data_IF_725665775993
#
_entry.id   IF_725665775993
#
_cell.length_a   1.000
_cell.length_b   1.000
_cell.length_c   1.000
_cell.angle_alpha   90.00
_cell.angle_beta   90.00
_cell.angle_gamma   90.00
#
_symmetry.space_group_name_H-M   'P 1'
#
loop_
_entity.id
_entity.type
_entity.pdbx_description
1 polymer ?
#
# COMPACT_ATOMS: atom_id res chain seq x y z
N UNK A 1 8.53 15.37 -8.85
CA UNK A 1 8.91 14.86 -7.28
C UNK A 1 8.65 13.29 -7.61
N UNK A 2 9.56 12.60 -7.08
CA UNK A 2 9.38 10.75 -7.12
C UNK A 2 8.23 10.27 -6.40
N UNK A 3 6.98 9.71 -6.49
CA UNK A 3 5.61 9.67 -5.87
C UNK A 3 6.20 8.28 -5.16
N UNK A 4 6.01 8.27 -3.55
CA UNK A 4 6.30 6.89 -2.94
C UNK A 4 5.10 6.07 -3.29
N UNK A 5 4.96 4.56 -3.36
CA UNK A 5 4.03 4.05 -3.07
C UNK A 5 4.24 2.95 -2.20
N UNK A 6 3.58 2.31 -1.51
CA UNK A 6 3.47 1.15 -0.40
C UNK A 6 2.74 -0.03 -0.65
N UNK A 7 2.88 -1.18 -1.18
CA UNK A 7 2.19 -2.52 -1.16
C UNK A 7 2.17 -3.04 -0.21
N UNK A 8 1.23 -3.02 0.67
CA UNK A 8 1.53 -3.98 2.03
C UNK A 8 -0.03 -4.78 2.26
N UNK A 9 0.60 -5.96 2.48
CA UNK A 9 0.00 -7.32 2.69
C UNK A 9 -0.70 -7.58 4.22
N UNK A 10 -0.46 -7.09 5.17
CA UNK A 10 -0.42 -7.34 6.76
C UNK A 10 -0.35 -6.42 7.49
N UNK A 11 -1.35 -6.61 8.77
CA UNK A 11 -1.86 -5.66 9.39
C UNK A 11 -0.48 -5.08 10.10
N UNK A 12 -0.04 -6.02 10.34
CA UNK A 12 1.99 -5.70 10.70
C UNK A 12 2.70 -4.66 10.00
N UNK A 13 2.76 -4.91 8.64
CA UNK A 13 3.19 -4.12 7.95
C UNK A 13 2.83 -2.64 7.75
N UNK A 14 1.18 -2.60 7.56
CA UNK A 14 0.77 -1.46 8.10
C UNK A 14 0.77 -0.81 9.39
N UNK A 15 0.71 -1.30 10.21
CA UNK A 15 1.34 -0.46 11.61
C UNK A 15 2.84 -0.26 11.70
N UNK A 16 3.53 -0.97 10.88
CA UNK A 16 5.25 -0.10 10.64
C UNK A 16 5.31 0.71 9.46
N UNK A 17 4.46 1.08 8.34
CA UNK A 17 5.12 1.73 7.18
C UNK A 17 3.43 3.03 7.75
N UNK A 18 2.61 3.36 8.91
CA UNK A 18 1.93 4.06 9.31
C UNK A 18 2.22 5.63 9.48
N UNK A 19 3.65 5.32 10.26
CA UNK A 19 4.09 6.67 10.42
C UNK A 19 5.03 7.86 9.19
N UNK A 20 5.38 6.46 8.45
CA UNK A 20 6.10 7.28 6.93
C UNK A 20 4.99 7.49 5.93
N UNK A 21 3.93 6.60 6.04
CA UNK A 21 2.54 7.07 5.08
C UNK A 21 1.80 8.76 5.64
N UNK A 22 1.95 8.39 6.60
CA UNK A 22 1.41 9.73 7.33
C UNK A 22 1.98 11.20 7.31
N UNK A 23 3.61 11.04 7.18
CA UNK A 23 4.39 11.85 6.95
C UNK A 23 4.90 12.14 5.43
N UNK A 24 4.63 11.57 4.73
CA UNK A 24 5.06 11.87 3.25
C UNK A 24 4.22 12.98 2.38
N UNK A 25 4.56 13.56 1.70
CA UNK A 25 3.27 14.65 0.95
C UNK A 25 2.74 14.32 0.33
N UNK A 26 3.25 13.04 -0.61
CA UNK A 26 2.59 12.45 -1.80
C UNK A 26 2.92 10.93 -1.83
N UNK A 27 1.97 10.17 -1.32
CA UNK A 27 1.88 8.70 -1.07
C UNK A 27 1.01 7.87 -1.43
N UNK A 28 1.04 6.92 -2.19
CA UNK A 28 -0.02 6.10 -2.54
C UNK A 28 0.19 4.74 -1.53
N UNK A 29 -1.40 4.33 -0.97
CA UNK A 29 -1.24 2.82 -0.57
C UNK A 29 -1.79 1.68 -1.26
N UNK A 30 -1.50 0.81 -1.41
CA UNK A 30 -2.25 -0.27 -2.09
C UNK A 30 -2.19 -1.04 -0.67
N UNK A 31 -3.23 -1.69 -0.38
CA UNK A 31 -3.57 -3.17 0.67
C UNK A 31 -4.56 -3.39 0.47
N UNK A 32 -3.94 -5.55 1.29
CA UNK A 32 -4.85 -5.71 1.21
C UNK A 32 -6.49 -5.91 1.73
N UNK A 33 -7.87 -6.21 1.63
CA UNK A 33 -8.75 -5.86 2.10
C UNK A 33 -8.70 -6.13 3.47
N UNK A 34 -9.67 -5.73 4.45
CA UNK A 34 -9.81 -5.91 5.58
C UNK A 34 -8.50 -5.73 6.94
N UNK A 35 -7.61 -5.24 6.21
CA UNK A 35 -6.57 -4.83 7.19
C UNK A 35 -7.12 -3.24 7.86
N UNK A 36 -7.29 -2.33 6.85
CA UNK A 36 -7.71 -1.43 7.40
C UNK A 36 -9.24 -0.93 8.26
N UNK A 37 -9.62 -0.99 9.04
CA UNK A 37 -10.50 -0.28 10.40
C UNK A 37 -11.10 1.42 9.69
N UNK A 38 -12.35 1.43 9.41
CA UNK A 38 -13.06 2.92 8.92
C UNK A 38 -12.10 4.11 9.59
N UNK A 39 -11.52 4.01 11.15
CA UNK A 39 -11.12 4.86 11.15
C UNK A 39 -9.87 5.31 10.86
N UNK A 40 -9.13 4.37 10.72
CA UNK A 40 -7.85 4.09 10.05
C UNK A 40 -7.64 4.93 8.76
N UNK A 41 -9.08 4.86 8.16
CA UNK A 41 -9.26 5.00 6.41
C UNK A 41 -9.25 6.39 6.78
N UNK A 42 -10.26 7.09 7.25
CA UNK A 42 -10.28 8.09 7.51
C UNK A 42 -8.90 8.91 8.20
N UNK A 43 -8.22 8.14 8.96
CA UNK A 43 -7.14 9.15 9.24
C UNK A 43 -6.20 9.08 7.70
N UNK A 44 -5.87 8.31 6.78
CA UNK A 44 -4.94 8.24 5.72
C UNK A 44 -5.79 9.36 4.77
N UNK A 45 -7.02 9.45 4.85
CA UNK A 45 -7.73 10.26 4.00
C UNK A 45 -7.58 11.50 4.17
N UNK A 46 -7.39 11.98 5.43
CA UNK A 46 -6.88 13.38 5.88
C UNK A 46 -5.93 14.12 5.94
N UNK A 47 -4.97 12.90 5.54
CA UNK A 47 -3.42 13.03 5.29
C UNK A 47 -3.40 12.73 3.83
N UNK A 48 -4.38 12.87 3.01
CA UNK A 48 -4.53 12.89 1.70
C UNK A 48 -3.29 11.65 1.20
N UNK A 49 -3.52 10.65 1.91
CA UNK A 49 -3.04 9.33 1.09
C UNK A 49 -3.97 8.90 0.13
N UNK A 50 -3.17 8.64 -1.02
CA UNK A 50 -4.03 7.81 -2.03
C UNK A 50 -4.31 6.41 -1.89
N UNK A 51 -5.51 5.95 -1.07
CA UNK A 51 -5.82 4.59 -0.75
C UNK A 51 -6.25 3.41 -2.10
N UNK A 52 -5.64 2.61 -2.11
CA UNK A 52 -6.29 1.70 -2.65
C UNK A 52 -6.63 0.56 -2.43
N UNK A 53 -7.66 -0.09 -2.19
CA UNK A 53 -7.73 -1.70 -1.78
C UNK A 53 -7.68 -2.80 -2.84
N UNK A 54 -7.49 -3.63 -2.23
CA UNK A 54 -6.70 -4.73 -3.69
C UNK A 54 -7.88 -5.72 -3.34
N UNK A 55 -8.40 -5.89 -4.82
CA UNK A 55 -9.70 -6.53 -5.27
C UNK A 55 -9.36 -7.78 -4.59
N UNK A 56 -8.66 -9.07 -4.43
CA UNK A 56 -8.28 -9.71 -3.63
C UNK A 56 -7.26 -10.04 -2.37
N UNK A 57 -7.79 -11.02 -1.36
CA UNK A 57 -6.63 -10.67 -0.24
C UNK A 57 -5.36 -11.49 -0.93
N UNK A 58 -4.30 -10.89 -0.59
CA UNK A 58 -3.22 -11.90 -1.49
C UNK A 58 -2.31 -12.35 0.12
N UNK A 59 -2.25 -13.49 0.17
CA UNK A 59 -1.42 -14.05 1.13
C UNK A 59 0.24 -14.08 0.93
N UNK A 60 0.95 -13.41 1.78
CA UNK A 60 1.89 -13.35 2.31
C UNK A 60 3.06 -14.75 2.00
N UNK A 61 3.90 -14.74 0.52
CA UNK A 61 4.82 -15.45 0.06
C UNK A 61 3.72 -16.33 -0.51
N UNK A 62 3.07 -16.03 -1.00
CA UNK A 62 2.51 -16.29 -2.66
C UNK A 62 3.21 -15.45 -3.57
N UNK A 63 4.72 -15.77 -3.81
CA UNK A 63 5.83 -14.78 -4.34
C UNK A 63 4.86 -14.61 -6.27
N UNK A 64 4.11 -15.10 -6.91
CA UNK A 64 3.62 -15.45 -7.95
C UNK A 64 2.76 -14.08 -7.82
N UNK A 65 1.84 -13.91 -7.33
CA UNK A 65 0.74 -12.96 -7.06
C UNK A 65 1.21 -12.16 -6.35
N UNK A 66 2.09 -11.73 -5.76
CA UNK A 66 2.80 -11.30 -5.72
C UNK A 66 3.61 -10.19 -6.54
N UNK A 67 4.11 -10.76 -7.17
CA UNK A 67 4.89 -10.05 -8.42
C UNK A 67 4.05 -9.31 -9.57
N UNK A 68 2.69 -10.66 -9.64
CA UNK A 68 1.65 -10.01 -10.59
C UNK A 68 1.07 -8.40 -10.03
N UNK A 69 0.92 -8.50 -9.00
CA UNK A 69 0.26 -7.15 -8.09
C UNK A 69 1.25 -6.34 -8.34
N UNK A 70 2.67 -6.11 -8.33
CA UNK A 70 3.76 -5.39 -8.51
C UNK A 70 3.60 -4.74 -9.92
N UNK A 71 4.01 -6.10 -10.65
CA UNK A 71 3.67 -5.28 -12.14
C UNK A 71 2.77 -4.22 -12.57
N UNK A 72 1.54 -4.99 -12.18
CA UNK A 72 0.07 -4.23 -12.22
C UNK A 72 0.28 -2.65 -11.67
N UNK A 73 0.97 -2.44 -10.41
CA UNK A 73 1.19 -1.38 -10.17
C UNK A 73 2.28 -0.37 -10.54
N UNK A 74 2.92 -0.88 -11.29
CA UNK A 74 4.02 0.07 -11.66
C UNK A 74 3.64 -0.08 -12.81
N UNK A 75 2.83 -0.83 -13.57
CA UNK A 75 2.56 -0.67 -14.80
C UNK A 75 1.66 0.98 -15.20
N UNK A 76 0.74 0.86 -13.91
CA UNK A 76 0.00 2.51 -14.15
C UNK A 76 0.24 3.31 -13.33
N UNK A 77 1.74 3.03 -13.11
CA UNK A 77 2.29 4.31 -12.33
C UNK A 77 4.06 4.34 -12.27
N UNK A 78 3.97 4.19 -13.48
CA UNK A 78 5.65 4.19 -14.70
C UNK A 78 6.50 5.32 -13.16
N UNK A 79 6.22 6.32 -12.57
CA UNK A 79 7.24 6.95 -11.82
C UNK A 79 6.93 6.78 -10.34
N UNK A 80 6.78 5.59 -9.49
CA UNK A 80 6.50 5.35 -8.74
C UNK A 80 7.52 4.91 -8.36
N UNK A 81 8.48 4.89 -6.79
CA UNK A 81 8.92 4.54 -6.05
C UNK A 81 8.29 3.49 -5.11
N UNK A 82 8.07 2.59 -5.44
CA UNK A 82 7.03 1.56 -4.66
C UNK A 82 7.93 0.76 -3.47
N UNK A 83 7.49 0.46 -2.44
CA UNK A 83 7.92 -0.04 -1.51
C UNK A 83 7.01 -1.09 -1.09
N UNK A 84 7.20 -2.47 -0.88
CA UNK A 84 6.61 -3.80 -0.63
C UNK A 84 6.69 -4.26 0.66
N UNK A 85 5.63 -4.80 1.14
CA UNK A 85 6.08 -4.97 2.38
C UNK A 85 5.38 -6.50 2.39
N UNK A 86 6.10 -7.39 3.26
CA UNK A 86 5.36 -8.79 3.18
C UNK A 86 5.87 -9.65 4.61
N UNK A 87 6.10 -9.11 5.61
CA UNK A 87 6.32 -9.73 7.20
C UNK A 87 5.24 -9.21 7.68
#
# INVERSE_FOLDING_TARGET
>A
MEKTGYLIFTEVGFIEAKEALLSASTTALWINPNILNTAQLDTLNKARVDTHILEQWVKPGDEKVTLNIIQKVEQHNPDINLLVEYL
#
